data_IF_697010764087
#
_entry.id   IF_697010764087
#
_cell.length_a   1.000
_cell.length_b   1.000
_cell.length_c   1.000
_cell.angle_alpha   90.00
_cell.angle_beta   90.00
_cell.angle_gamma   90.00
#
_symmetry.space_group_name_H-M   'P 1'
#
loop_
_entity.id
_entity.type
_entity.pdbx_description
1 polymer ?
#
# COMPACT_ATOMS: atom_id res chain seq x y z
N UNK A 1 79.34 -1.68 13.21
CA UNK A 1 79.18 -0.58 13.87
C UNK A 1 78.47 0.11 12.55
N UNK A 2 77.22 0.96 13.42
CA UNK A 2 76.52 1.26 14.33
C UNK A 2 74.97 1.44 14.14
N UNK A 3 73.61 0.14 14.21
CA UNK A 3 72.99 0.65 15.46
C UNK A 3 72.05 1.30 15.82
N UNK A 4 70.78 0.99 15.83
CA UNK A 4 69.48 1.90 16.36
C UNK A 4 68.66 2.81 15.32
N UNK A 5 67.23 2.84 15.13
CA UNK A 5 66.18 2.32 16.17
C UNK A 5 64.96 1.90 15.99
N UNK A 6 64.27 1.25 16.79
CA UNK A 6 63.25 1.35 16.29
C UNK A 6 62.33 1.88 16.67
N UNK A 7 60.85 1.68 15.91
CA UNK A 7 59.63 2.70 16.48
C UNK A 7 58.36 1.88 16.71
N UNK A 8 58.05 1.93 17.55
CA UNK A 8 57.15 1.05 18.35
C UNK A 8 55.69 2.02 18.13
N UNK A 9 54.63 0.82 17.52
CA UNK A 9 53.17 1.12 18.12
C UNK A 9 52.60 2.59 19.19
N UNK A 10 51.17 2.87 18.83
CA UNK A 10 50.14 3.58 19.13
C UNK A 10 48.99 3.00 18.20
N UNK A 11 48.07 2.29 18.38
CA UNK A 11 46.80 1.81 18.20
C UNK A 11 46.10 3.02 19.17
N UNK A 12 45.14 3.89 18.92
CA UNK A 12 44.34 4.29 19.65
C UNK A 12 43.11 4.86 18.89
N UNK A 13 41.72 4.26 18.91
CA UNK A 13 40.59 4.27 18.28
C UNK A 13 39.96 5.85 18.90
N UNK A 14 38.30 6.13 18.09
CA UNK A 14 37.99 7.10 19.03
C UNK A 14 36.60 6.66 17.76
N UNK A 15 35.77 5.94 18.17
CA UNK A 15 34.19 5.83 18.08
C UNK A 15 33.43 7.12 17.77
N UNK A 16 32.84 7.53 16.81
CA UNK A 16 31.40 8.75 16.77
C UNK A 16 30.56 7.78 16.34
N UNK A 17 30.02 7.23 17.66
CA UNK A 17 28.85 6.79 17.57
C UNK A 17 27.79 8.27 17.56
N UNK A 18 27.42 8.33 16.84
CA UNK A 18 26.23 9.19 16.12
C UNK A 18 24.75 8.18 16.58
N UNK A 19 24.36 7.87 17.86
CA UNK A 19 23.25 7.58 18.28
C UNK A 19 22.24 8.98 18.08
N UNK A 20 21.09 8.99 16.45
CA UNK A 20 20.31 9.11 16.40
C UNK A 20 19.66 8.23 16.87
N UNK A 21 18.94 7.94 17.70
CA UNK A 21 17.78 7.16 18.47
C UNK A 21 16.19 8.44 18.35
N UNK A 22 16.54 7.99 16.74
CA UNK A 22 14.93 8.06 16.00
C UNK A 22 14.36 6.93 15.34
N UNK A 23 13.27 6.15 16.28
CA UNK A 23 12.88 4.85 15.91
C UNK A 23 12.36 5.18 14.41
N UNK A 24 12.58 5.10 13.45
CA UNK A 24 12.19 4.61 12.20
C UNK A 24 12.01 3.10 12.58
N UNK A 25 10.59 3.00 12.83
CA UNK A 25 10.32 1.19 12.60
C UNK A 25 10.66 0.92 11.13
N UNK A 26 12.26 0.34 10.82
CA UNK A 26 12.14 -0.24 9.74
C UNK A 26 10.62 -1.31 9.64
N UNK A 27 10.12 -0.76 7.89
CA UNK A 27 9.02 -1.67 7.80
C UNK A 27 9.61 -2.59 7.07
N UNK A 28 8.77 -3.66 8.48
CA UNK A 28 9.56 -5.53 7.79
C UNK A 28 8.69 -5.86 6.81
N UNK A 29 8.59 -6.05 5.75
CA UNK A 29 8.10 -6.67 4.66
C UNK A 29 7.63 -7.98 5.05
N UNK A 30 6.61 -7.95 5.35
CA UNK A 30 5.43 -8.69 5.41
C UNK A 30 6.37 -10.47 4.78
N UNK A 31 6.54 -11.40 5.14
CA UNK A 31 6.69 -12.91 4.78
C UNK A 31 5.66 -13.43 3.46
N UNK A 32 6.01 -13.52 2.11
CA UNK A 32 5.07 -14.52 1.27
C UNK A 32 4.10 -15.61 2.00
N UNK A 33 3.08 -15.28 1.81
CA UNK A 33 1.93 -16.28 2.64
C UNK A 33 0.21 -15.84 1.73
N UNK A 34 -0.33 -16.25 2.45
CA UNK A 34 -2.11 -15.76 2.97
C UNK A 34 -2.18 -14.23 3.21
N UNK A 35 -2.62 -13.50 2.66
CA UNK A 35 -3.37 -12.57 2.93
C UNK A 35 -4.85 -12.58 2.59
N UNK A 36 -5.20 -12.08 3.98
CA UNK A 36 -6.74 -11.73 3.93
C UNK A 36 -7.38 -10.58 4.10
N UNK A 37 -8.35 -10.15 3.38
CA UNK A 37 -8.17 -8.30 3.00
C UNK A 37 -9.72 -7.93 2.91
N UNK A 38 -9.73 -7.11 2.72
CA UNK A 38 -11.10 -6.21 2.81
C UNK A 38 -10.65 -5.13 2.12
N UNK A 39 -11.32 -4.29 0.87
CA UNK A 39 -11.37 -3.02 0.32
C UNK A 39 -12.59 -1.99 0.08
N UNK A 40 -12.82 -1.27 0.88
CA UNK A 40 -13.50 0.36 0.82
C UNK A 40 -13.50 1.24 -0.01
N UNK A 41 -14.11 1.41 -1.14
CA UNK A 41 -14.12 2.95 -1.26
C UNK A 41 -14.95 3.41 -1.10
N UNK A 42 -14.93 4.99 -1.37
CA UNK A 42 -15.04 6.10 -0.32
C UNK A 42 -14.86 7.49 -1.96
N UNK A 43 -16.49 7.64 -2.32
CA UNK A 43 -16.24 9.13 -3.02
C UNK A 43 -17.29 9.76 -2.34
N UNK A 44 -16.99 11.09 -1.56
CA UNK A 44 -17.45 11.92 -0.55
C UNK A 44 -17.90 13.13 -1.40
N UNK A 45 -17.33 13.04 -2.78
CA UNK A 45 -18.52 14.12 -3.93
C UNK A 45 -19.83 13.33 -4.97
N UNK A 46 -19.64 11.89 -4.15
CA UNK A 46 -20.58 11.07 -5.37
C UNK A 46 -21.95 11.90 -5.22
N UNK A 47 -22.59 11.70 -6.92
CA UNK A 47 -24.21 12.44 -7.26
C UNK A 47 -25.17 12.29 -7.85
N UNK A 48 -24.55 10.85 -8.01
CA UNK A 48 -25.28 9.85 -9.15
C UNK A 48 -26.93 9.71 -8.13
N UNK A 49 -27.45 8.02 -8.78
CA UNK A 49 -28.78 8.00 -8.31
C UNK A 49 -28.65 7.33 -6.87
N UNK A 50 -27.46 6.68 -6.35
CA UNK A 50 -27.78 6.04 -5.45
C UNK A 50 -26.47 6.56 -4.35
N UNK A 51 -25.61 7.23 -4.53
CA UNK A 51 -24.91 8.08 -3.84
C UNK A 51 -23.86 7.20 -2.90
N UNK A 52 -23.27 5.84 -4.14
CA UNK A 52 -22.08 4.73 -3.99
C UNK A 52 -21.34 4.79 -4.85
N UNK A 53 -20.00 4.99 -4.62
CA UNK A 53 -19.00 4.58 -5.57
C UNK A 53 -19.02 4.13 -6.23
N UNK A 54 -18.61 3.99 -7.84
CA UNK A 54 -18.47 3.22 -9.30
C UNK A 54 -16.88 3.41 -9.40
N UNK A 55 -16.44 2.29 -8.33
CA UNK A 55 -15.49 2.08 -8.74
C UNK A 55 -14.87 1.77 -10.00
N UNK A 56 -13.91 2.00 -10.90
CA UNK A 56 -12.66 1.20 -11.93
C UNK A 56 -11.45 1.51 -11.46
N UNK A 57 -10.61 0.15 -12.04
CA UNK A 57 -9.02 0.24 -11.93
C UNK A 57 -8.36 -0.87 -11.31
N UNK A 58 -7.46 -0.29 -10.10
CA UNK A 58 -6.68 -1.85 -9.51
C UNK A 58 -5.84 -1.23 -7.69
N UNK A 59 -5.73 -2.60 -7.44
CA UNK A 59 -5.55 -2.51 -6.13
C UNK A 59 -4.42 -3.50 -5.87
N UNK A 60 -3.59 -3.47 -5.87
CA UNK A 60 -2.80 -4.26 -5.65
C UNK A 60 -1.79 -4.17 -4.11
N UNK A 61 -1.17 -5.61 -3.73
CA UNK A 61 0.09 -5.17 -3.04
C UNK A 61 1.60 -5.55 -3.47
N UNK A 62 2.41 -4.66 -3.46
CA UNK A 62 3.60 -4.85 -3.89
C UNK A 62 5.24 -5.22 -2.98
N UNK A 63 5.58 -5.67 -3.85
CA UNK A 63 7.20 -6.42 -3.26
C UNK A 63 8.16 -4.94 -3.29
N UNK A 64 9.20 -5.30 -2.94
CA UNK A 64 10.41 -3.82 -2.37
C UNK A 64 11.26 -4.09 -3.85
N UNK A 65 11.64 -5.07 -4.90
CA UNK A 65 11.67 -5.13 -6.13
C UNK A 65 10.84 -5.18 -7.58
N UNK A 66 9.74 -4.20 -7.23
CA UNK A 66 8.66 -4.39 -8.30
C UNK A 66 7.77 -5.47 -8.15
N UNK A 67 8.13 -6.43 -7.79
CA UNK A 67 6.84 -7.22 -7.72
C UNK A 67 5.53 -7.37 -7.05
N UNK A 68 4.58 -8.02 -8.08
CA UNK A 68 2.68 -7.81 -7.30
C UNK A 68 1.89 -8.41 -7.54
N UNK A 69 0.98 -8.10 -6.66
CA UNK A 69 -0.29 -8.94 -6.39
C UNK A 69 -0.91 -8.27 -6.87
N UNK A 70 -1.89 -8.40 -7.70
CA UNK A 70 -3.43 -7.44 -7.40
C UNK A 70 -4.49 -8.57 -6.33
N UNK A 71 -5.38 -7.70 -5.92
CA UNK A 71 -6.09 -7.79 -4.49
C UNK A 71 -7.28 -7.41 -5.68
N UNK A 72 -7.41 -6.46 -6.45
CA UNK A 72 -8.78 -6.18 -7.00
C UNK A 72 -8.57 -5.34 -8.38
N UNK A 73 -9.11 -6.16 -9.58
CA UNK A 73 -9.10 -5.29 -10.77
C UNK A 73 -10.46 -4.97 -11.44
N UNK A 74 -10.78 -3.98 -11.98
CA UNK A 74 -11.92 -3.46 -12.51
C UNK A 74 -11.64 -2.88 -14.07
N UNK A 75 -12.09 -3.14 -15.26
CA UNK A 75 -12.12 -2.15 -16.22
C UNK A 75 -12.84 -0.50 -16.30
N UNK A 76 -12.73 0.06 -16.45
CA UNK A 76 -13.44 0.99 -17.02
C UNK A 76 -14.62 0.45 -18.06
N UNK A 77 -15.20 0.66 -18.03
CA UNK A 77 -16.99 0.57 -18.53
C UNK A 77 -18.59 1.36 -18.90
N UNK A 78 -17.30 2.57 -18.60
CA UNK A 78 -18.71 3.60 -18.39
C UNK A 78 -19.42 3.71 -17.67
N UNK A 79 -20.80 4.25 -18.25
CA UNK A 79 -22.27 4.01 -17.19
C UNK A 79 -22.25 2.36 -16.65
N UNK A 80 -22.04 1.90 -17.37
CA UNK A 80 -21.97 0.45 -16.70
C UNK A 80 -21.11 -0.28 -15.71
N UNK A 81 -20.43 0.67 -15.26
CA UNK A 81 -19.42 0.21 -14.22
C UNK A 81 -20.32 0.13 -12.68
N UNK A 82 -20.02 -1.08 -12.23
CA UNK A 82 -20.74 -1.52 -10.76
C UNK A 82 -20.83 -0.99 -9.86
N UNK A 83 -21.92 -0.27 -9.27
CA UNK A 83 -21.46 0.25 -7.67
C UNK A 83 -20.77 -0.64 -7.08
N UNK A 84 -19.54 -0.19 -6.29
CA UNK A 84 -19.14 -1.22 -5.53
C UNK A 84 -18.17 -0.23 -4.46
N UNK A 85 -19.23 0.03 -2.90
CA UNK A 85 -18.82 0.45 -1.97
C UNK A 85 -17.72 -0.14 -1.08
N UNK A 86 -17.97 -1.45 -1.42
CA UNK A 86 -16.79 -2.54 -0.79
C UNK A 86 -16.53 -3.61 -1.62
N UNK A 87 -15.36 -4.18 -1.54
CA UNK A 87 -14.93 -5.55 -2.15
C UNK A 87 -14.24 -6.36 -0.81
N UNK A 88 -14.55 -7.66 -0.75
CA UNK A 88 -15.72 -8.12 -1.46
C UNK A 88 -16.90 -7.75 -0.90
N UNK A 89 -18.24 -8.22 -1.78
CA UNK A 89 -19.10 -7.41 -1.19
C UNK A 89 -19.59 -7.87 -0.07
N UNK A 90 -20.92 -7.46 0.39
CA UNK A 90 -21.59 -7.37 1.48
C UNK A 90 -22.35 -8.97 1.73
N UNK A 91 -22.07 -9.95 1.13
CA UNK A 91 -22.05 -11.37 1.90
C UNK A 91 -20.72 -11.90 2.40
N UNK A 92 -19.44 -11.49 2.37
CA UNK A 92 -18.30 -11.70 2.51
C UNK A 92 -17.38 -10.45 3.31
N UNK A 93 -16.85 -10.86 5.25
CA UNK A 93 -16.45 -10.06 5.66
C UNK A 93 -14.95 -9.91 4.78
N UNK A 94 -14.36 -10.62 4.24
CA UNK A 94 -12.75 -10.91 3.36
C UNK A 94 -12.32 -11.88 2.31
N UNK A 95 -11.80 -11.17 1.81
CA UNK A 95 -11.29 -12.55 0.63
C UNK A 95 -10.16 -12.93 1.11
N UNK A 96 -9.47 -13.98 0.49
CA UNK A 96 -8.05 -14.32 0.67
C UNK A 96 -7.03 -14.15 -0.42
N UNK A 97 -5.68 -14.00 -0.45
CA UNK A 97 -5.41 -14.00 -1.92
C UNK A 97 -3.46 -14.68 -1.21
N UNK A 98 -3.55 -16.01 -2.33
CA UNK A 98 -1.70 -16.12 -1.87
C UNK A 98 -0.65 -15.17 -1.81
N UNK A 99 0.07 -14.62 -1.45
CA UNK A 99 1.33 -13.24 -2.09
C UNK A 99 2.65 -14.63 -1.92
N UNK A 100 3.20 -14.68 -3.11
CA UNK A 100 4.38 -15.38 -3.43
C UNK A 100 6.05 -14.05 -3.27
N UNK A 101 5.71 -13.15 -2.85
CA UNK A 101 6.83 -12.19 -2.36
C UNK A 101 6.48 -11.54 -1.10
N UNK A 102 7.59 -11.10 -0.86
CA UNK A 102 7.46 -9.66 0.56
C UNK A 102 6.29 -8.55 0.02
N UNK A 103 5.38 -8.40 1.16
CA UNK A 103 4.79 -7.10 0.95
C UNK A 103 5.09 -5.64 1.76
N UNK A 104 5.59 -4.50 1.22
CA UNK A 104 6.19 -3.45 1.25
C UNK A 104 5.03 -2.65 1.14
N UNK A 105 4.38 -2.61 0.27
CA UNK A 105 3.56 -1.41 0.21
C UNK A 105 2.21 -2.39 -0.18
N UNK A 106 0.55 -1.08 -0.04
CA UNK A 106 -0.28 -1.10 -0.84
C UNK A 106 -0.76 0.01 -2.01
N UNK A 107 -0.69 -0.57 -2.82
CA UNK A 107 -1.22 0.61 -4.06
C UNK A 107 -2.26 0.46 -5.11
N UNK A 108 -2.92 1.67 -4.65
CA UNK A 108 -3.99 2.00 -5.59
C UNK A 108 -3.88 3.06 -6.93
N UNK A 109 -4.74 2.61 -8.45
CA UNK A 109 -4.95 3.58 -8.85
C UNK A 109 -6.36 3.29 -9.25
N UNK A 110 -7.07 4.11 -8.24
CA UNK A 110 -9.32 3.68 -8.81
C UNK A 110 -9.33 5.18 -8.95
N UNK A 111 -10.25 5.31 -10.32
CA UNK A 111 -10.92 6.30 -11.00
C UNK A 111 -12.42 5.68 -10.00
N UNK A 112 -13.65 6.60 -10.98
CA UNK A 112 -14.87 6.59 -10.25
C UNK A 112 -15.22 7.36 -11.67
N UNK A 113 -16.58 6.54 -12.01
CA UNK A 113 -17.69 6.86 -12.99
C UNK A 113 -18.61 7.09 -12.47
N UNK A 114 -18.62 8.40 -12.57
CA UNK A 114 -19.65 9.59 -12.62
C UNK A 114 -20.77 9.42 -13.64
N UNK A 115 -21.50 8.58 -13.96
CA UNK A 115 -22.75 8.34 -14.89
C UNK A 115 -22.72 9.29 -15.56
N UNK A 116 -21.88 9.46 -16.51
CA UNK A 116 -21.80 10.85 -17.66
C UNK A 116 -22.57 12.22 -17.33
N UNK A 117 -22.18 12.53 -15.96
CA UNK A 117 -22.26 13.88 -15.39
C UNK A 117 -21.31 14.89 -15.73
N UNK A 118 -19.96 14.44 -15.20
CA UNK A 118 -18.63 14.96 -14.84
C UNK A 118 -17.24 13.97 -15.50
N UNK A 119 -16.00 14.80 -15.13
CA UNK A 119 -15.00 13.97 -15.39
C UNK A 119 -14.74 13.42 -14.30
N UNK A 120 -14.35 11.99 -14.83
CA UNK A 120 -13.99 10.52 -13.66
C UNK A 120 -13.53 11.32 -12.57
N UNK A 121 -13.99 10.84 -11.31
CA UNK A 121 -13.27 11.18 -10.38
C UNK A 121 -11.96 10.47 -9.33
N UNK A 122 -10.96 11.10 -9.50
CA UNK A 122 -9.79 9.85 -8.52
C UNK A 122 -10.21 9.82 -7.41
N UNK A 123 -10.36 8.78 -6.78
CA UNK A 123 -10.78 7.97 -6.05
C UNK A 123 -9.01 7.59 -4.87
N UNK A 124 -8.23 7.15 -5.67
CA UNK A 124 -6.74 6.76 -5.26
C UNK A 124 -5.51 6.86 -6.52
N UNK A 125 -4.78 7.35 -6.14
CA UNK A 125 -3.20 7.40 -7.10
C UNK A 125 -2.21 7.33 -5.93
N UNK A 126 -1.64 5.96 -5.96
CA UNK A 126 -0.06 6.11 -5.23
C UNK A 126 -0.06 4.35 -3.95
N UNK A 127 1.02 4.89 -3.57
CA UNK A 127 1.15 3.80 -2.46
C UNK A 127 1.25 4.09 -1.09
N UNK A 128 1.04 3.48 0.20
CA UNK A 128 0.94 3.67 1.52
C UNK A 128 1.90 1.88 1.81
N UNK A 129 3.10 2.60 2.72
CA UNK A 129 3.71 1.28 3.38
C UNK A 129 3.09 0.52 3.67
N UNK A 130 3.18 -0.83 4.30
CA UNK A 130 2.64 -2.13 4.90
C UNK A 130 3.61 -2.23 6.32
N UNK A 131 3.18 -2.14 7.17
CA UNK A 131 3.95 -3.02 8.67
C UNK A 131 3.18 -3.82 9.35
N UNK A 132 2.16 -4.24 8.56
CA UNK A 132 1.64 -5.85 8.95
C UNK A 132 -0.19 -5.68 9.46
N UNK A 133 -0.91 -6.31 9.69
CA UNK A 133 -2.19 -6.22 10.03
C UNK A 133 -2.65 -5.29 9.83
N UNK A 134 -3.64 -3.98 9.58
CA UNK A 134 -4.18 -3.17 9.58
C UNK A 134 -4.86 -1.83 8.47
N UNK A 135 -5.17 -1.16 8.65
CA UNK A 135 -5.91 -0.13 7.89
C UNK A 135 -4.95 0.91 7.08
N UNK A 136 -5.54 0.50 5.88
CA UNK A 136 -4.23 1.03 4.51
C UNK A 136 -5.26 2.05 3.35
N UNK A 137 -5.38 3.49 3.97
CA UNK A 137 -6.08 4.64 3.04
C UNK A 137 -5.06 5.15 1.98
N UNK A 138 -5.47 4.87 1.16
CA UNK A 138 -4.83 5.65 -0.14
C UNK A 138 -5.84 6.77 -0.82
N UNK A 139 -5.28 7.90 -0.47
CA UNK A 139 -6.32 9.34 -1.17
C UNK A 139 -5.88 9.72 -2.48
N UNK A 140 -6.88 9.84 -2.96
CA UNK A 140 -7.07 10.63 -4.70
C UNK A 140 -7.36 11.92 -4.19
N UNK A 141 -7.69 12.72 -5.48
CA UNK A 141 -7.68 14.07 -5.67
C UNK A 141 -9.21 14.22 -5.16
N UNK A 142 -9.96 12.90 -5.38
CA UNK A 142 -11.58 13.33 -5.16
C UNK A 142 -12.41 12.13 -3.91
N UNK A 143 -11.36 11.20 -3.69
CA UNK A 143 -12.29 10.31 -2.75
C UNK A 143 -11.02 9.29 -2.14
N UNK A 144 -11.00 8.23 -1.42
CA UNK A 144 -10.06 7.31 -1.07
C UNK A 144 -10.43 6.04 -0.89
N UNK A 145 -9.57 5.16 -0.98
CA UNK A 145 -9.48 3.56 -0.95
C UNK A 145 -8.50 3.19 0.60
N UNK A 146 -9.57 2.17 1.00
CA UNK A 146 -8.90 1.83 2.13
C UNK A 146 -9.29 0.34 2.45
N UNK A 147 -7.71 -0.52 2.64
CA UNK A 147 -7.35 -1.91 2.35
C UNK A 147 -7.53 -2.22 3.63
N UNK A 148 -7.93 -2.99 4.12
CA UNK A 148 -7.81 -3.76 5.27
C UNK A 148 -7.29 -5.11 5.41
N UNK A 149 -5.94 -5.02 5.74
CA UNK A 149 -5.28 -6.55 5.87
C UNK A 149 -5.27 -6.92 7.30
N UNK A 150 -5.44 -8.45 7.37
CA UNK A 150 -6.51 -9.27 8.61
C UNK A 150 -5.16 -9.95 8.55
N UNK A 151 -5.29 -10.42 9.93
CA UNK A 151 -4.26 -11.74 10.90
C UNK A 151 -4.90 -12.87 10.05
N UNK A 152 -4.15 -14.08 9.80
CA UNK A 152 -4.81 -15.17 9.44
C UNK A 152 -4.75 -16.04 10.30
#
# INVERSE_FOLDING_TARGET
MHFKTVGRLAAVASAALLLLSGGAGAAQAAAPGPVLYSIDFSNPQERDDNDLPEPYGRVWLQAPWGQQTALWEHPDVGINTPTLPRYPDAGRPYEMRFVDHPVTEVCAFVGEDDTGINVDDELAAGCVPVQGPGSYTITGADGSVTVNLYDV
#
